data_IF_522660467799
#
_entry.id   IF_522660467799
#
_cell.length_a   1.000
_cell.length_b   1.000
_cell.length_c   1.000
_cell.angle_alpha   90.00
_cell.angle_beta   90.00
_cell.angle_gamma   90.00
#
_symmetry.space_group_name_H-M   'P 1'
#
loop_
_entity.id
_entity.type
_entity.pdbx_description
1 polymer ?
#
# COMPACT_ATOMS: atom_id res chain seq x y z
N UNK A 1 -3.98 17.15 15.42
CA UNK A 1 -4.92 16.41 15.14
C UNK A 1 -5.08 15.61 13.77
N UNK A 2 -5.06 17.52 12.94
CA UNK A 2 -4.91 17.06 11.27
C UNK A 2 -4.31 15.71 10.91
N UNK A 3 -2.74 15.66 11.15
CA UNK A 3 -2.12 14.80 10.69
C UNK A 3 -2.17 13.16 10.93
N UNK A 4 -2.87 13.31 12.48
CA UNK A 4 -3.00 11.57 12.75
C UNK A 4 -4.34 11.08 11.66
N UNK A 5 -5.18 12.31 11.52
CA UNK A 5 -6.09 11.80 10.57
C UNK A 5 -6.05 11.56 9.24
N UNK A 6 -4.94 12.29 8.93
CA UNK A 6 -4.21 12.30 7.41
C UNK A 6 -3.34 11.01 7.49
N UNK A 7 -2.54 10.47 8.21
CA UNK A 7 -2.14 8.84 8.47
C UNK A 7 -2.90 8.14 7.96
N UNK A 8 -4.30 8.09 9.08
CA UNK A 8 -4.73 7.00 8.88
C UNK A 8 -5.95 6.67 7.59
N UNK A 9 -5.81 7.69 7.37
CA UNK A 9 -7.01 7.98 5.80
C UNK A 9 -5.51 7.20 4.86
N UNK A 10 -4.44 7.71 4.83
CA UNK A 10 -3.24 7.19 4.06
C UNK A 10 -3.41 5.48 4.08
N UNK A 11 -3.68 4.89 5.38
CA UNK A 11 -3.40 3.71 5.57
C UNK A 11 -4.74 2.64 4.97
N UNK A 12 -5.75 3.70 5.61
CA UNK A 12 -6.92 2.78 4.76
C UNK A 12 -6.82 3.11 2.94
N UNK A 13 -6.34 3.86 2.61
CA UNK A 13 -6.22 4.25 0.93
C UNK A 13 -5.36 2.67 0.53
N UNK A 14 -4.30 3.07 1.36
CA UNK A 14 -3.22 1.61 0.80
C UNK A 14 -3.56 0.53 0.93
N UNK A 15 -4.10 0.09 2.03
CA UNK A 15 -4.81 -1.67 2.48
C UNK A 15 -5.82 -1.64 1.31
N UNK A 16 -6.17 -0.64 0.51
CA UNK A 16 -7.91 -0.88 -0.33
C UNK A 16 -7.47 -0.86 -1.78
N UNK A 17 -5.44 0.07 -1.96
CA UNK A 17 -5.13 -0.16 -3.13
C UNK A 17 -4.11 -1.93 -3.41
N UNK A 18 -3.93 -2.00 -2.48
CA UNK A 18 -3.20 -2.99 -2.34
C UNK A 18 -4.29 -4.26 -2.82
N UNK A 19 -5.67 -4.41 -2.15
CA UNK A 19 -6.34 -5.28 -2.16
C UNK A 19 -6.95 -5.02 -3.66
N UNK A 20 -7.12 -4.43 -4.00
CA UNK A 20 -7.54 -3.44 -5.49
C UNK A 20 -6.66 -4.45 -6.01
N UNK A 21 -5.28 -4.24 -6.40
CA UNK A 21 -4.38 -4.42 -7.16
C UNK A 21 -4.13 -6.09 -7.46
N UNK A 22 -4.38 -6.62 -6.52
CA UNK A 22 -4.28 -8.25 -6.28
C UNK A 22 -5.42 -8.49 -6.70
N UNK A 23 -6.86 -7.91 -6.68
CA UNK A 23 -8.16 -8.90 -7.70
C UNK A 23 -7.45 -8.86 -9.16
N UNK A 24 -6.90 -7.12 -9.09
CA UNK A 24 -6.47 -7.10 -10.91
C UNK A 24 -5.17 -8.21 -11.14
N UNK A 25 -4.55 -8.53 -10.35
CA UNK A 25 -3.66 -9.11 -10.42
C UNK A 25 -4.05 -10.61 -10.56
N UNK A 26 -5.48 -11.18 -10.31
CA UNK A 26 -6.11 -12.63 -10.56
C UNK A 26 -6.69 -12.32 -11.79
N UNK A 27 -6.54 -11.54 -13.09
CA UNK A 27 -6.99 -11.82 -14.28
C UNK A 27 -5.93 -11.90 -14.70
N UNK A 28 -4.47 -11.93 -14.76
CA UNK A 28 -3.33 -12.26 -15.14
C UNK A 28 -2.86 -14.05 -14.92
N UNK A 29 -3.78 -14.38 -13.74
CA UNK A 29 -3.69 -15.59 -13.14
C UNK A 29 -5.06 -16.80 -14.27
N UNK A 30 -4.77 -17.89 -14.10
CA UNK A 30 -6.18 -18.50 -14.30
C UNK A 30 -6.98 -18.75 -12.91
N UNK A 31 -6.72 -18.28 -11.99
CA UNK A 31 -7.20 -18.20 -10.97
C UNK A 31 -8.23 -16.97 -10.30
N UNK A 32 -9.21 -17.23 -11.39
CA UNK A 32 -11.18 -17.50 -10.87
C UNK A 32 -11.73 -18.38 -10.69
N UNK A 33 -10.73 -19.56 -10.70
CA UNK A 33 -10.95 -21.11 -10.36
C UNK A 33 -10.32 -21.23 -9.38
N UNK A 34 -10.78 -21.32 -7.91
CA UNK A 34 -10.02 -22.29 -6.82
C UNK A 34 -9.54 -20.97 -5.69
N UNK A 35 -9.11 -21.39 -4.00
CA UNK A 35 -8.83 -20.75 -3.12
C UNK A 35 -7.69 -19.55 -3.52
N UNK A 36 -7.29 -19.47 -4.76
CA UNK A 36 -6.48 -17.88 -5.02
C UNK A 36 -7.73 -16.69 -5.33
N UNK A 37 -8.53 -17.10 -5.38
CA UNK A 37 -9.97 -16.46 -5.64
C UNK A 37 -10.13 -15.41 -4.45
N UNK A 38 -9.33 -15.85 -3.05
CA UNK A 38 -9.45 -15.63 -1.59
C UNK A 38 -8.35 -13.88 -1.49
N UNK A 39 -7.27 -14.27 -2.53
CA UNK A 39 -6.17 -13.73 -1.88
C UNK A 39 -6.23 -12.20 -2.09
N UNK A 40 -7.41 -11.36 -2.69
CA UNK A 40 -7.48 -9.78 -2.86
C UNK A 40 -8.40 -9.55 -0.84
N UNK A 41 -9.05 -10.30 -0.49
CA UNK A 41 -9.13 -10.32 0.73
C UNK A 41 -8.11 -10.92 2.19
N UNK A 42 -7.51 -11.88 1.51
CA UNK A 42 -6.58 -11.95 2.52
C UNK A 42 -5.54 -10.67 2.70
N UNK A 43 -5.27 -9.88 1.31
CA UNK A 43 -4.59 -8.85 1.56
C UNK A 43 -4.74 -7.59 1.87
N UNK A 44 -6.33 -7.52 2.08
CA UNK A 44 -6.96 -6.64 2.41
C UNK A 44 -6.75 -6.89 4.74
N UNK A 45 -6.75 -8.04 4.70
CA UNK A 45 -6.65 -8.65 6.66
C UNK A 45 -5.11 -8.11 6.31
N UNK A 46 -4.63 -8.29 5.52
CA UNK A 46 -2.91 -8.13 6.48
C UNK A 46 -2.31 -6.75 6.21
N UNK A 47 -3.34 -5.78 4.90
CA UNK A 47 -3.02 -4.06 5.18
C UNK A 47 -3.67 -3.53 5.86
N UNK A 48 -4.71 -4.14 6.69
CA UNK A 48 -5.64 -3.65 7.91
C UNK A 48 -4.75 -3.95 9.22
N UNK A 49 -3.84 -5.16 9.23
CA UNK A 49 -3.11 -5.43 10.54
C UNK A 49 -2.15 -4.80 10.16
N UNK A 50 -1.12 -4.52 9.00
CA UNK A 50 -0.64 -3.05 8.75
C UNK A 50 -0.51 -2.00 9.36
N UNK A 51 -2.33 -1.66 8.68
CA UNK A 51 -2.71 -0.07 9.15
C UNK A 51 -2.54 -0.04 10.83
N UNK A 52 -3.43 -1.14 11.41
CA UNK A 52 -3.13 -0.65 13.48
C UNK A 52 -1.93 -0.68 13.44
N UNK A 53 -0.65 -1.45 13.39
CA UNK A 53 0.85 -1.28 13.57
C UNK A 53 1.27 0.08 12.80
N UNK A 54 1.28 0.43 11.86
CA UNK A 54 1.45 1.74 11.72
C UNK A 54 1.09 3.07 12.45
N UNK A 55 -0.31 3.07 12.42
CA UNK A 55 -1.09 3.81 13.16
C UNK A 55 -0.91 3.49 14.31
N UNK A 56 -0.35 2.76 15.13
CA UNK A 56 0.11 3.06 16.57
C UNK A 56 1.90 3.53 16.64
N UNK A 57 2.35 3.14 15.47
CA UNK A 57 3.97 3.70 15.00
C UNK A 57 3.98 5.23 15.22
N UNK A 58 2.67 5.77 14.61
CA UNK A 58 2.19 7.53 14.10
C UNK A 58 1.80 7.93 15.34
N UNK A 59 1.12 7.07 16.41
CA UNK A 59 0.83 7.64 17.23
C UNK A 59 1.89 7.82 18.26
N UNK A 60 2.95 7.01 18.84
CA UNK A 60 3.88 6.92 19.32
C UNK A 60 5.05 8.61 18.71
N UNK A 61 5.29 8.29 17.43
CA UNK A 61 5.83 9.17 16.29
C UNK A 61 5.35 10.23 15.83
N UNK A 62 4.33 10.85 16.26
CA UNK A 62 3.70 11.70 15.68
C UNK A 62 4.21 12.78 15.20
N UNK A 63 5.73 13.81 15.93
CA UNK A 63 5.88 14.44 14.75
C UNK A 63 6.82 14.02 13.63
N UNK A 64 7.08 12.85 13.63
CA UNK A 64 7.93 12.31 12.24
C UNK A 64 6.74 11.75 10.99
N UNK A 65 5.89 11.86 11.27
CA UNK A 65 5.05 11.04 10.09
C UNK A 65 4.33 12.03 9.19
N UNK A 66 4.65 13.29 9.74
CA UNK A 66 3.84 14.62 8.92
C UNK A 66 3.46 14.61 7.24
N UNK A 67 3.77 13.54 6.87
CA UNK A 67 3.47 13.52 5.01
C UNK A 67 3.18 12.54 4.70
N UNK A 68 2.18 12.49 3.48
CA UNK A 68 1.64 11.42 3.22
C UNK A 68 2.80 10.22 2.78
N UNK A 69 3.86 10.83 1.96
CA UNK A 69 5.00 10.04 1.26
C UNK A 69 5.25 9.16 2.73
N UNK A 70 6.07 9.92 3.70
CA UNK A 70 6.75 9.50 5.26
C UNK A 70 5.25 8.19 5.74
N UNK A 71 4.48 8.21 5.54
CA UNK A 71 3.07 7.07 5.80
C UNK A 71 2.86 6.44 5.32
N UNK A 72 3.15 6.74 3.46
CA UNK A 72 3.26 5.60 2.60
C UNK A 72 4.57 4.51 2.80
N UNK A 73 5.61 5.00 2.97
CA UNK A 73 6.78 4.50 3.53
C UNK A 73 7.01 3.42 4.52
N UNK A 74 6.18 4.55 5.76
CA UNK A 74 5.89 3.34 6.73
C UNK A 74 5.03 2.14 6.37
N UNK A 75 4.14 2.35 6.27
CA UNK A 75 2.84 1.43 5.46
C UNK A 75 3.94 0.13 5.00
N UNK A 76 4.12 0.64 3.47
CA UNK A 76 5.05 -0.36 2.75
C UNK A 76 6.11 -1.04 3.36
N UNK A 77 7.08 -0.52 4.26
CA UNK A 77 8.08 -1.58 5.20
C UNK A 77 7.39 -2.65 6.11
N UNK A 78 6.49 -1.86 6.42
CA UNK A 78 5.89 -3.09 7.51
C UNK A 78 4.88 -4.14 6.34
N UNK A 79 4.34 -3.49 5.70
CA UNK A 79 3.60 -4.64 4.57
C UNK A 79 4.80 -5.99 3.83
N UNK A 80 6.16 -4.81 3.03
CA UNK A 80 6.89 -6.24 2.46
C UNK A 80 7.45 -6.93 3.86
N UNK A 81 7.41 -6.33 4.93
CA UNK A 81 8.13 -7.69 6.09
C UNK A 81 6.74 -8.71 6.24
N UNK A 82 5.45 -8.30 6.34
CA UNK A 82 4.36 -8.96 6.16
C UNK A 82 4.00 -9.95 5.35
N UNK A 83 4.18 -9.60 4.01
CA UNK A 83 5.09 -10.60 3.20
C UNK A 83 5.72 -11.81 2.99
N UNK A 84 6.91 -10.85 3.35
CA UNK A 84 8.30 -12.16 3.99
C UNK A 84 7.81 -13.07 4.77
N UNK A 85 7.43 -12.88 6.18
CA UNK A 85 7.02 -13.49 7.20
C UNK A 85 5.66 -14.72 6.43
N UNK A 86 4.72 -14.29 5.56
CA UNK A 86 3.98 -15.05 5.47
C UNK A 86 4.35 -16.24 4.15
N UNK A 87 5.69 -15.96 3.99
CA UNK A 87 6.64 -17.41 2.80
C UNK A 87 5.86 -16.82 1.80
N UNK A 88 5.48 -15.64 1.51
CA UNK A 88 5.46 -15.34 -0.02
C UNK A 88 6.87 -15.20 -0.72
N UNK A 89 7.51 -15.89 -1.99
CA UNK A 89 8.80 -15.38 -2.19
C UNK A 89 8.89 -15.05 -4.00
N UNK A 90 8.79 -13.89 -3.98
CA UNK A 90 8.92 -13.39 -5.71
C UNK A 90 9.52 -14.35 -6.75
N UNK A 91 10.64 -14.27 -6.27
CA UNK A 91 11.56 -15.60 -6.84
C UNK A 91 11.34 -16.63 -7.07
N UNK A 92 10.90 -17.17 -6.20
CA UNK A 92 10.08 -18.78 -6.76
C UNK A 92 9.61 -19.07 -8.02
N UNK A 93 8.96 -18.61 -8.76
CA UNK A 93 8.39 -18.33 -9.94
C UNK A 93 9.66 -18.34 -11.20
N UNK A 94 10.16 -17.81 -10.84
CA UNK A 94 11.09 -17.91 -12.03
C UNK A 94 12.39 -19.10 -12.24
N UNK A 95 12.18 -20.13 -10.70
CA UNK A 95 13.00 -21.18 -10.77
C UNK A 95 12.50 -22.25 -11.45
N UNK A 96 10.86 -22.10 -11.44
CA UNK A 96 10.31 -23.51 -11.95
C UNK A 96 8.81 -23.35 -11.66
N UNK A 97 8.42 -22.28 -11.19
CA UNK A 97 7.03 -21.99 -10.51
C UNK A 97 5.60 -22.40 -11.63
N UNK A 98 4.92 -22.83 -10.87
CA UNK A 98 3.17 -23.16 -10.73
C UNK A 98 2.57 -21.47 -10.81
N UNK A 99 1.32 -21.48 -11.05
CA UNK A 99 0.65 -20.34 -11.33
C UNK A 99 0.34 -19.57 -9.67
N UNK A 100 0.23 -20.06 -8.55
CA UNK A 100 0.91 -19.54 -7.17
C UNK A 100 1.75 -19.19 -7.27
N UNK A 101 2.70 -19.21 -7.73
CA UNK A 101 4.22 -18.31 -7.42
C UNK A 101 4.25 -17.08 -8.45
N UNK A 102 3.62 -17.26 -9.36
CA UNK A 102 3.27 -15.70 -10.35
C UNK A 102 2.38 -14.94 -9.42
N UNK A 103 1.31 -15.27 -8.29
CA UNK A 103 0.51 -14.29 -7.68
C UNK A 103 1.47 -13.50 -6.62
N UNK A 104 2.45 -14.55 -5.89
CA UNK A 104 3.44 -14.16 -5.40
C UNK A 104 4.07 -12.85 -5.59
N UNK A 105 4.95 -13.04 -7.20
CA UNK A 105 5.49 -12.35 -7.57
C UNK A 105 5.08 -10.84 -7.94
N UNK A 106 3.64 -10.86 -8.27
CA UNK A 106 2.55 -9.97 -8.67
C UNK A 106 2.43 -8.96 -7.41
N UNK A 107 2.35 -9.90 -5.88
CA UNK A 107 1.88 -8.91 -4.81
C UNK A 107 3.39 -8.21 -4.69
N UNK A 108 4.47 -8.38 -4.92
CA UNK A 108 5.63 -7.49 -4.79
C UNK A 108 5.41 -6.50 -5.69
N UNK A 109 5.67 -7.07 -6.85
CA UNK A 109 5.25 -5.69 -7.98
C UNK A 109 4.23 -4.69 -7.73
N UNK A 110 3.08 -5.12 -7.37
CA UNK A 110 1.82 -4.45 -6.96
C UNK A 110 2.50 -3.35 -5.72
N UNK A 111 3.00 -4.24 -4.65
CA UNK A 111 3.31 -3.07 -3.59
C UNK A 111 4.31 -1.88 -4.40
N UNK A 112 4.72 -2.05 -5.06
CA UNK A 112 5.85 -0.83 -6.14
C UNK A 112 4.99 -0.18 -6.49
N UNK A 113 3.97 -0.23 -7.35
CA UNK A 113 2.79 -0.05 -7.65
C UNK A 113 2.08 1.19 -6.99
N UNK A 114 1.26 0.92 -5.96
CA UNK A 114 0.50 1.21 -4.94
C UNK A 114 1.71 2.30 -4.58
N UNK A 115 3.29 2.17 -3.89
CA UNK A 115 4.44 3.40 -3.69
C UNK A 115 4.55 4.39 -4.45
N UNK A 116 4.33 4.13 -5.46
CA UNK A 116 4.58 4.77 -6.71
C UNK A 116 3.19 5.68 -6.45
N UNK A 117 1.64 4.69 -6.66
CA UNK A 117 0.98 6.34 -7.19
C UNK A 117 0.72 6.86 -5.25
N UNK A 118 0.90 6.42 -4.57
CA UNK A 118 0.98 7.28 -3.41
C UNK A 118 1.80 8.45 -3.46
N UNK A 119 3.09 8.36 -4.16
CA UNK A 119 4.27 9.54 -4.55
C UNK A 119 3.59 10.49 -5.50
N UNK A 120 2.83 10.53 -6.45
CA UNK A 120 2.15 10.74 -7.49
C UNK A 120 1.33 11.44 -6.57
N UNK A 121 0.11 11.07 -5.41
CA UNK A 121 -0.88 11.91 -4.74
C UNK A 121 0.11 12.91 -4.10
N UNK A 122 1.08 12.62 -3.09
CA UNK A 122 1.69 13.31 -2.15
C UNK A 122 2.17 14.81 -3.09
N UNK A 123 2.52 14.16 -4.48
CA UNK A 123 3.16 16.06 -5.52
C UNK A 123 2.12 16.68 -5.57
N UNK A 124 0.90 16.05 -5.89
CA UNK A 124 -0.33 16.85 -6.42
C UNK A 124 -0.98 17.04 -5.08
N UNK A 125 -1.32 16.44 -4.27
CA UNK A 125 -1.18 17.13 -2.88
C UNK A 125 -0.77 18.38 -2.87
N UNK A 126 0.42 18.35 -2.47
CA UNK A 126 1.53 19.30 -2.35
C UNK A 126 1.50 20.62 -3.52
N UNK A 127 1.51 20.27 -4.69
CA UNK A 127 0.95 21.13 -5.47
C UNK A 127 -0.32 21.88 -5.49
N UNK A 128 -1.18 21.47 -5.00
CA UNK A 128 -2.91 22.47 -4.92
C UNK A 128 -2.67 22.97 -3.38
N UNK A 129 -2.13 22.28 -2.56
CA UNK A 129 -1.81 23.48 -1.16
C UNK A 129 -0.76 24.88 -1.55
N UNK A 130 0.30 24.45 -2.42
CA UNK A 130 1.11 25.96 -3.01
C UNK A 130 0.44 26.62 -3.82
N UNK A 131 -0.76 25.96 -4.54
CA UNK A 131 -1.30 27.47 -5.84
C UNK A 131 -2.06 27.75 -4.62
N UNK A 132 -2.88 27.19 -3.50
CA UNK A 132 -3.52 27.81 -3.21
C UNK A 132 -3.43 28.96 -2.15
N UNK A 133 -2.38 28.53 -1.42
CA UNK A 133 -1.65 29.76 -1.07
C UNK A 133 -1.01 31.08 -1.64
N UNK A 134 -0.20 30.81 -2.75
CA UNK A 134 -0.38 31.91 -3.36
C UNK A 134 -1.31 32.67 -4.06
N UNK A 135 -2.94 32.23 -4.20
CA UNK A 135 -3.68 32.70 -4.67
C UNK A 135 -4.28 33.80 -3.81
N UNK A 136 -4.13 33.52 -2.18
CA UNK A 136 -4.46 33.93 -0.72
C UNK A 136 -3.33 35.20 -0.37
N UNK A 137 -2.41 35.32 -1.25
CA UNK A 137 -1.33 36.14 -1.07
C UNK A 137 -1.69 37.45 -1.82
N UNK A 138 -2.18 37.46 -3.36
CA UNK A 138 -2.36 38.31 -4.40
C UNK A 138 -4.19 38.71 -4.23
N UNK A 139 -4.76 38.47 -2.84
CA UNK A 139 -5.73 39.30 -2.89
C UNK A 139 -6.22 39.83 -1.25
#
# INVERSE_FOLDING_TARGET
MKNIFLSLMVFVVMSLLHAQFTDWSLVFTDGKSGGIAMAPISVLLSGLMVSAIGFLTVLIFNKAYNTILKNAFLFEIIYLFTLIISGANPFAYFTGGKEILFLDFLLYLNSFFVLLMMFLIDRLYSKIHLAKSKNNIDQ
#
